data_IF_058094465754
#
_entry.id   IF_058094465754
#
_cell.length_a   1.000
_cell.length_b   1.000
_cell.length_c   1.000
_cell.angle_alpha   90.00
_cell.angle_beta   90.00
_cell.angle_gamma   90.00
#
_symmetry.space_group_name_H-M   'P 1'
#
loop_
_entity.id
_entity.type
_entity.pdbx_description
1 polymer ?
#
# COMPACT_ATOMS: atom_id res chain seq x y z
N UNK A 1 6.37 17.86 -16.14
CA UNK A 1 6.13 16.54 -16.09
C UNK A 1 7.17 16.38 -14.73
N UNK A 2 5.91 16.57 -13.84
CA UNK A 2 6.75 16.18 -12.56
C UNK A 2 6.19 14.59 -11.80
N UNK A 3 7.71 13.32 -12.49
CA UNK A 3 7.44 12.22 -11.92
C UNK A 3 8.68 11.64 -11.30
N UNK A 4 9.01 10.76 -10.82
CA UNK A 4 9.91 9.80 -10.19
C UNK A 4 9.93 8.42 -11.13
N UNK A 5 9.14 7.67 -11.77
CA UNK A 5 9.12 6.63 -11.80
C UNK A 5 10.27 6.35 -13.25
N UNK A 6 10.98 5.07 -13.32
CA UNK A 6 11.57 4.86 -14.92
C UNK A 6 11.11 5.75 -16.14
N UNK A 7 12.02 6.62 -16.67
CA UNK A 7 11.63 7.40 -17.85
C UNK A 7 11.96 6.47 -19.37
N UNK A 8 11.14 6.71 -19.65
CA UNK A 8 10.47 5.99 -21.12
C UNK A 8 10.90 7.12 -22.56
N UNK A 9 11.92 6.87 -23.17
CA UNK A 9 12.37 7.54 -23.93
C UNK A 9 12.82 9.08 -23.72
N UNK A 10 12.48 10.35 -24.57
CA UNK A 10 13.29 11.19 -24.11
C UNK A 10 12.41 12.70 -24.60
N UNK A 11 12.27 13.59 -23.57
CA UNK A 11 10.95 14.39 -23.80
C UNK A 11 11.29 15.38 -25.00
N UNK A 12 10.00 15.91 -25.56
CA UNK A 12 10.44 16.72 -26.86
C UNK A 12 10.66 18.01 -26.68
N UNK A 13 11.17 18.93 -27.16
CA UNK A 13 11.75 20.24 -27.02
C UNK A 13 11.10 21.36 -26.41
N UNK A 14 9.62 21.29 -26.34
CA UNK A 14 8.80 21.57 -25.38
C UNK A 14 8.04 21.35 -23.83
N UNK A 15 8.73 20.23 -23.74
CA UNK A 15 8.10 19.40 -22.57
C UNK A 15 9.83 19.28 -21.75
N UNK A 16 9.42 20.51 -20.18
CA UNK A 16 10.46 20.15 -19.26
C UNK A 16 9.67 18.65 -18.66
N UNK A 17 10.73 17.72 -18.29
CA UNK A 17 10.91 16.23 -17.29
C UNK A 17 11.65 17.16 -16.19
N UNK A 18 11.26 16.82 -14.70
CA UNK A 18 11.84 17.24 -13.48
C UNK A 18 11.08 15.76 -12.46
N UNK A 19 12.89 14.98 -13.23
CA UNK A 19 12.18 13.65 -12.70
C UNK A 19 13.93 13.16 -11.68
N UNK A 20 14.28 12.82 -10.52
CA UNK A 20 14.85 12.84 -9.88
C UNK A 20 16.38 11.79 -10.72
N UNK A 21 15.80 10.67 -11.19
CA UNK A 21 16.58 9.84 -11.82
C UNK A 21 16.98 11.04 -13.50
N UNK A 22 17.08 11.90 -13.86
CA UNK A 22 17.70 12.64 -14.67
C UNK A 22 18.83 13.50 -13.98
N UNK A 23 18.52 13.71 -12.61
CA UNK A 23 19.28 14.44 -12.36
C UNK A 23 20.82 13.47 -11.04
N UNK A 24 20.71 12.40 -11.06
CA UNK A 24 21.14 11.42 -10.05
C UNK A 24 21.19 11.65 -8.84
N UNK A 25 19.69 12.29 -8.31
CA UNK A 25 19.47 12.48 -6.93
C UNK A 25 18.73 10.50 -6.42
N UNK A 26 18.72 10.79 -5.05
CA UNK A 26 18.20 9.56 -4.53
C UNK A 26 16.71 9.57 -4.76
N UNK A 27 15.92 8.52 -4.78
CA UNK A 27 14.61 8.30 -5.38
C UNK A 27 13.68 9.62 -4.02
N UNK A 28 13.45 10.19 -4.73
CA UNK A 28 12.00 11.12 -4.21
C UNK A 28 10.74 10.43 -5.02
N UNK A 29 9.75 11.15 -4.33
CA UNK A 29 7.95 10.90 -4.58
C UNK A 29 7.82 11.93 -5.51
N UNK A 30 6.89 11.33 -6.35
CA UNK A 30 5.99 12.87 -7.33
C UNK A 30 5.49 13.78 -6.73
N UNK A 31 5.04 13.75 -5.35
CA UNK A 31 4.16 14.64 -4.40
C UNK A 31 5.69 15.74 -4.03
N UNK A 32 7.27 15.13 -3.62
CA UNK A 32 8.40 15.84 -3.32
C UNK A 32 8.20 16.23 -4.14
N UNK A 33 9.25 15.90 -5.45
CA UNK A 33 9.15 16.66 -6.99
C UNK A 33 8.23 17.90 -6.85
N UNK A 34 7.14 17.47 -6.80
CA UNK A 34 6.28 18.84 -7.15
C UNK A 34 6.16 19.71 -5.79
N UNK A 35 6.67 19.22 -4.62
CA UNK A 35 6.94 20.34 -3.75
C UNK A 35 8.02 21.52 -3.93
N UNK A 36 9.41 20.96 -4.14
CA UNK A 36 10.58 21.57 -4.05
C UNK A 36 10.26 22.53 -5.35
N UNK A 37 9.63 22.31 -6.32
CA UNK A 37 9.28 23.24 -7.25
C UNK A 37 7.71 24.26 -6.53
N UNK A 38 7.16 23.77 -6.16
CA UNK A 38 6.36 24.94 -5.63
C UNK A 38 6.91 25.52 -4.65
N UNK A 39 7.73 25.04 -3.53
CA UNK A 39 8.55 25.65 -2.77
C UNK A 39 9.32 27.21 -3.49
N UNK A 40 9.76 26.69 -4.32
CA UNK A 40 10.61 28.48 -5.43
C UNK A 40 9.26 29.53 -5.42
N UNK A 41 7.82 29.00 -5.17
CA UNK A 41 6.78 30.07 -5.00
C UNK A 41 6.45 30.68 -3.36
N UNK A 42 6.82 30.33 -2.56
CA UNK A 42 6.40 30.48 -1.55
C UNK A 42 5.15 29.26 -0.88
N UNK A 43 5.34 28.32 -1.29
CA UNK A 43 4.00 27.16 -0.79
C UNK A 43 4.40 26.38 0.28
N UNK A 44 5.21 27.06 1.03
CA UNK A 44 5.94 26.49 2.05
C UNK A 44 4.84 25.22 3.36
N UNK A 45 3.74 26.06 3.22
CA UNK A 45 2.12 25.26 3.48
C UNK A 45 1.69 24.09 2.37
N UNK A 46 2.45 23.73 1.63
CA UNK A 46 1.99 22.15 0.86
C UNK A 46 3.44 21.39 1.41
N UNK A 47 3.82 21.68 2.26
CA UNK A 47 4.92 20.33 2.67
C UNK A 47 4.97 18.82 3.50
N UNK A 48 3.27 19.22 4.38
CA UNK A 48 3.11 18.29 4.98
C UNK A 48 2.07 16.97 4.00
N UNK A 49 2.13 18.25 2.86
CA UNK A 49 1.37 16.74 1.49
C UNK A 49 2.55 16.21 0.94
N UNK A 50 3.58 16.79 0.40
CA UNK A 50 4.77 15.97 -0.03
C UNK A 50 5.19 14.77 1.27
N UNK A 51 5.16 15.42 2.55
CA UNK A 51 5.58 13.89 3.31
C UNK A 51 4.31 13.14 3.54
N UNK A 52 3.08 13.62 3.33
CA UNK A 52 2.57 12.26 3.05
C UNK A 52 2.17 11.40 1.84
N UNK A 53 2.42 12.11 0.75
CA UNK A 53 3.10 11.42 -0.61
C UNK A 53 4.30 10.69 -0.71
N UNK A 54 5.63 11.21 0.15
CA UNK A 54 6.54 10.08 0.05
C UNK A 54 6.22 9.18 1.27
N UNK A 55 5.79 9.37 1.93
CA UNK A 55 5.31 7.84 3.19
C UNK A 55 4.03 7.12 1.94
N UNK A 56 3.16 7.16 1.40
CA UNK A 56 2.35 6.75 0.58
C UNK A 56 3.26 6.07 -0.21
N UNK A 57 4.33 6.22 -1.09
CA UNK A 57 5.14 5.70 -1.77
C UNK A 57 6.10 5.02 -1.35
N UNK A 58 5.82 4.52 0.05
CA UNK A 58 7.04 4.10 0.97
C UNK A 58 8.34 4.51 1.26
N UNK A 59 8.63 5.65 0.69
CA UNK A 59 9.67 6.21 0.39
C UNK A 59 10.18 7.11 1.63
N UNK A 60 11.40 7.56 2.34
CA UNK A 60 11.98 8.45 3.49
C UNK A 60 11.27 9.54 2.96
N UNK A 61 10.96 10.71 3.30
CA UNK A 61 10.68 12.54 2.82
C UNK A 61 12.14 12.91 3.23
N UNK A 62 12.69 13.48 2.45
CA UNK A 62 14.09 14.39 2.44
C UNK A 62 13.91 15.43 3.66
N UNK A 63 14.95 15.62 3.90
CA UNK A 63 15.00 16.45 5.48
C UNK A 63 14.66 18.24 4.96
N UNK A 64 14.70 18.50 4.22
CA UNK A 64 14.14 19.70 3.72
C UNK A 64 12.85 19.56 3.53
N UNK A 65 12.11 18.95 3.56
CA UNK A 65 10.33 18.75 3.32
C UNK A 65 9.99 18.54 4.99
N UNK A 66 10.75 17.83 5.59
CA UNK A 66 10.02 17.31 7.24
C UNK A 66 10.69 19.28 8.28
N UNK A 67 11.55 19.53 7.46
CA UNK A 67 11.78 21.01 8.04
C UNK A 67 10.81 22.25 7.45
N UNK A 68 10.37 22.23 6.70
CA UNK A 68 9.38 23.05 6.14
C UNK A 68 8.32 22.34 6.50
N UNK A 69 7.71 21.54 6.84
CA UNK A 69 6.03 20.70 7.35
C UNK A 69 6.29 20.59 8.63
N UNK A 70 7.47 21.37 9.48
CA UNK A 70 7.23 21.06 10.85
C UNK A 70 7.22 19.72 11.68
N UNK A 71 7.69 18.72 10.72
CA UNK A 71 7.03 17.09 11.40
C UNK A 71 7.97 16.98 12.52
N UNK A 72 6.59 16.26 13.68
CA UNK A 72 7.04 15.77 14.67
C UNK A 72 7.53 14.29 14.02
N UNK A 73 8.88 13.54 14.60
CA UNK A 73 9.47 12.55 14.07
C UNK A 73 9.64 11.84 15.28
N UNK A 74 8.82 10.76 15.49
CA UNK A 74 9.05 9.68 16.33
C UNK A 74 9.02 8.40 16.27
N UNK A 75 10.29 7.34 16.90
CA UNK A 75 9.99 5.88 16.71
C UNK A 75 8.45 5.35 17.73
N UNK A 76 7.52 4.95 16.82
CA UNK A 76 5.98 4.04 17.65
C UNK A 76 5.44 3.21 16.78
N UNK A 77 4.55 2.79 17.53
CA UNK A 77 3.95 1.46 16.94
C UNK A 77 2.92 1.91 15.32
N UNK A 78 3.23 1.41 14.21
CA UNK A 78 2.16 1.97 13.35
C UNK A 78 0.97 1.60 12.61
N UNK A 79 0.26 1.03 13.48
CA UNK A 79 -1.21 0.94 13.71
C UNK A 79 -2.09 2.52 13.06
N UNK A 80 -3.40 2.19 12.46
CA UNK A 80 -4.37 2.86 12.28
C UNK A 80 -5.05 3.18 13.42
N UNK A 81 -5.59 4.52 13.62
CA UNK A 81 -5.98 4.74 14.53
C UNK A 81 -5.94 4.93 16.35
N UNK A 82 -4.52 4.90 16.47
CA UNK A 82 -3.99 4.58 17.25
C UNK A 82 -3.98 5.31 18.64
N UNK A 83 -4.79 6.39 18.38
CA UNK A 83 -5.05 7.34 19.48
C UNK A 83 -6.61 7.62 19.74
N UNK A 84 -6.64 7.26 18.75
CA UNK A 84 -8.42 7.40 19.08
C UNK A 84 -9.47 6.26 20.20
N UNK A 85 -8.75 4.49 19.66
CA UNK A 85 -9.43 3.73 19.90
C UNK A 85 -8.98 2.86 20.70
N UNK A 86 -9.56 1.65 21.66
CA UNK A 86 -8.82 0.95 22.31
C UNK A 86 -8.05 0.01 21.04
N UNK A 87 -7.45 -0.99 21.65
CA UNK A 87 -6.61 -1.78 21.05
C UNK A 87 -7.66 -2.88 20.23
N UNK A 88 -8.20 -3.44 20.40
CA UNK A 88 -8.54 -4.43 19.68
C UNK A 88 -9.61 -3.75 18.43
N UNK A 89 -10.25 -2.99 18.53
CA UNK A 89 -10.54 -2.05 17.58
C UNK A 89 -9.49 -1.50 16.51
N UNK A 90 -8.44 -0.81 16.83
CA UNK A 90 -7.22 -0.70 16.14
C UNK A 90 -6.49 -1.36 15.81
N UNK A 91 -6.23 -3.20 15.83
CA UNK A 91 -5.63 -3.66 15.53
C UNK A 91 -7.21 -4.04 14.55
N UNK A 92 -8.05 -4.44 14.28
CA UNK A 92 -9.12 -4.72 13.80
C UNK A 92 -9.42 -4.15 12.44
N UNK A 93 -8.78 -2.97 12.50
CA UNK A 93 -8.87 -1.70 11.79
C UNK A 93 -7.58 -1.54 10.94
N UNK A 94 -6.87 -2.53 11.25
CA UNK A 94 -5.44 -1.82 10.66
C UNK A 94 -5.49 -3.28 9.24
N UNK A 95 -5.00 -1.99 8.19
CA UNK A 95 -5.01 -2.04 6.73
C UNK A 95 -3.73 -2.05 5.74
N UNK A 96 -2.73 -1.44 6.59
CA UNK A 96 -1.46 -1.21 6.44
C UNK A 96 -1.04 -0.34 7.58
N UNK A 97 -0.02 -1.66 8.04
CA UNK A 97 -0.01 -3.02 8.19
C UNK A 97 -0.83 -3.44 8.54
N UNK A 98 -0.96 -4.51 7.61
CA UNK A 98 -2.27 -5.57 7.86
C UNK A 98 -1.69 -6.87 8.45
N UNK A 99 -2.79 -7.23 9.01
CA UNK A 99 -2.30 -8.17 10.50
C UNK A 99 -3.33 -9.22 10.51
N UNK A 100 -2.72 -10.57 10.02
CA UNK A 100 -3.32 -11.62 9.59
C UNK A 100 -4.08 -12.20 11.02
N UNK A 101 -5.08 -12.69 10.52
CA UNK A 101 -6.11 -13.10 11.36
C UNK A 101 -6.63 -12.16 12.69
N UNK A 102 -6.94 -10.94 12.22
CA UNK A 102 -7.30 -10.27 12.37
C UNK A 102 -8.09 -9.45 12.16
N UNK A 103 -7.77 -8.71 10.44
CA UNK A 103 -8.51 -7.84 10.00
C UNK A 103 -10.01 -7.77 10.41
N UNK A 104 -10.82 -7.21 10.27
CA UNK A 104 -12.25 -7.16 10.52
C UNK A 104 -12.74 -8.40 11.33
N UNK A 105 -11.96 -8.16 12.35
CA UNK A 105 -12.47 -9.67 13.45
C UNK A 105 -12.06 -8.96 14.94
N UNK A 106 -12.93 -8.27 15.16
CA UNK A 106 -12.68 -7.87 16.81
C UNK A 106 -12.40 -8.91 18.07
N UNK A 107 -12.94 -9.91 17.81
CA UNK A 107 -13.03 -11.02 18.88
C UNK A 107 -11.77 -11.66 18.72
N UNK A 108 -11.30 -11.63 17.28
CA UNK A 108 -9.86 -12.87 17.47
C UNK A 108 -8.54 -11.19 17.58
N UNK A 109 -8.84 -9.90 17.37
CA UNK A 109 -8.02 -9.34 18.32
C UNK A 109 -8.10 -9.58 19.83
N UNK A 110 -9.25 -9.10 20.02
CA UNK A 110 -9.31 -9.28 21.96
C UNK A 110 -8.37 -10.79 22.17
N UNK A 111 -8.53 -12.02 21.83
CA UNK A 111 -8.35 -13.72 21.75
C UNK A 111 -6.54 -13.30 21.79
N UNK A 112 -6.11 -12.47 20.68
CA UNK A 112 -4.78 -12.29 20.63
C UNK A 112 -4.06 -10.71 21.82
N UNK A 113 -4.99 -10.24 21.64
CA UNK A 113 -4.15 -9.32 23.18
C UNK A 113 -4.28 -9.53 24.29
N UNK A 114 -5.05 -10.88 24.82
CA UNK A 114 -5.39 -11.50 25.78
C UNK A 114 -4.13 -12.36 26.03
N UNK A 115 -4.03 -13.44 24.82
CA UNK A 115 -2.68 -14.17 24.95
C UNK A 115 -1.65 -13.64 25.02
N UNK A 116 -0.95 -12.40 24.48
CA UNK A 116 0.39 -12.15 24.85
C UNK A 116 0.12 -11.29 26.37
N UNK A 117 -0.83 -10.83 26.97
CA UNK A 117 -1.14 -10.44 28.47
C UNK A 117 -1.34 -9.12 28.24
N UNK A 118 -1.97 -8.65 27.29
CA UNK A 118 -2.55 -7.04 27.13
C UNK A 118 -3.98 -7.19 27.45
N UNK A 119 -4.56 -5.84 27.96
CA UNK A 119 -5.68 -5.61 27.75
C UNK A 119 -6.40 -4.68 26.55
N UNK A 120 -7.33 -5.62 26.13
CA UNK A 120 -7.82 -5.45 24.87
C UNK A 120 -8.61 -3.64 24.82
N UNK A 121 -8.96 -3.26 26.10
CA UNK A 121 -9.85 -2.00 26.06
C UNK A 121 -9.42 -1.00 26.19
N UNK A 122 -7.32 -1.29 26.73
CA UNK A 122 -6.33 0.12 26.62
C UNK A 122 -6.68 0.49 25.17
N UNK A 123 -6.20 1.98 25.20
CA UNK A 123 -5.99 2.85 24.23
C UNK A 123 -3.88 2.22 24.04
N UNK A 124 -3.36 2.94 23.05
CA UNK A 124 -2.23 2.88 22.42
C UNK A 124 -1.32 3.99 23.44
N UNK A 125 -1.85 4.75 23.34
CA UNK A 125 -1.51 5.78 24.80
C UNK A 125 -1.12 5.55 25.69
N UNK A 126 -2.27 4.46 26.44
CA UNK A 126 -2.11 4.05 27.78
C UNK A 126 -1.49 2.94 27.93
N UNK A 127 -0.60 2.30 26.88
CA UNK A 127 0.46 1.32 27.20
C UNK A 127 1.71 1.72 27.92
N UNK A 128 2.17 1.03 28.61
CA UNK A 128 3.53 1.10 29.00
C UNK A 128 5.01 0.78 28.12
N UNK A 129 5.84 1.29 28.51
CA UNK A 129 7.10 0.44 26.97
C UNK A 129 7.00 -0.92 27.44
N UNK A 130 6.82 -1.60 28.51
CA UNK A 130 6.97 -2.93 28.23
C UNK A 130 5.99 -3.64 27.29
N UNK A 131 4.46 -2.90 27.19
CA UNK A 131 3.38 -3.42 26.92
C UNK A 131 3.39 -3.11 25.84
N UNK A 132 3.90 -1.90 25.02
CA UNK A 132 4.47 -2.01 24.16
C UNK A 132 5.21 -2.54 23.04
N UNK A 133 6.08 -3.39 24.17
CA UNK A 133 7.29 -3.84 23.12
C UNK A 133 6.66 -5.49 23.48
N UNK A 134 5.66 -6.00 24.39
CA UNK A 134 4.70 -7.19 24.08
C UNK A 134 4.13 -7.06 22.65
N UNK A 135 3.32 -6.02 22.23
CA UNK A 135 2.47 -5.68 21.65
C UNK A 135 3.00 -6.16 20.05
N UNK A 136 4.15 -5.22 19.96
CA UNK A 136 5.20 -4.97 18.93
C UNK A 136 5.58 -6.76 18.58
N UNK A 137 5.91 -7.38 19.29
CA UNK A 137 6.98 -8.91 19.29
C UNK A 137 5.84 -9.68 19.19
N UNK A 138 4.16 -9.63 19.92
CA UNK A 138 3.18 -10.38 19.39
C UNK A 138 2.62 -10.46 17.84
N UNK A 139 3.08 -9.14 17.37
CA UNK A 139 2.30 -8.90 15.81
C UNK A 139 3.22 -9.33 15.05
N UNK A 140 4.82 -9.35 15.32
CA UNK A 140 5.98 -9.59 14.19
C UNK A 140 6.02 -10.89 14.50
N UNK A 141 5.75 -11.59 15.26
CA UNK A 141 5.18 -12.91 15.69
C UNK A 141 4.67 -13.71 14.69
N UNK A 142 3.20 -12.89 14.52
CA UNK A 142 1.64 -13.21 13.71
C UNK A 142 2.42 -13.06 11.99
N UNK A 143 3.20 -12.05 11.83
CA UNK A 143 3.68 -11.39 10.32
C UNK A 143 5.32 -12.16 10.25
N UNK A 144 5.34 -13.43 11.15
CA UNK A 144 6.57 -14.16 10.40
C UNK A 144 6.26 -14.65 9.11
N UNK A 145 6.93 -14.47 8.46
CA UNK A 145 7.33 -14.84 7.00
C UNK A 145 6.51 -13.97 5.98
N UNK A 146 6.07 -12.96 6.26
CA UNK A 146 6.14 -11.50 5.64
C UNK A 146 7.44 -10.82 4.97
N UNK A 147 7.98 -10.03 4.20
CA UNK A 147 8.76 -9.47 3.88
C UNK A 147 9.41 -8.52 5.23
N UNK A 148 8.35 -7.55 5.61
CA UNK A 148 8.95 -6.51 6.63
C UNK A 148 8.12 -6.82 7.98
N UNK A 149 8.09 -7.91 8.91
CA UNK A 149 7.15 -8.30 10.09
C UNK A 149 7.64 -7.04 11.09
N UNK A 150 8.54 -6.49 10.83
CA UNK A 150 9.21 -5.00 11.91
C UNK A 150 8.64 -4.16 11.40
N UNK A 151 8.06 -4.00 10.52
CA UNK A 151 7.29 -2.87 9.60
C UNK A 151 6.20 -2.20 10.42
N UNK A 152 5.73 -2.92 11.80
CA UNK A 152 4.62 -2.07 12.39
C UNK A 152 5.08 -1.04 13.43
N UNK A 153 6.77 -1.01 14.13
CA UNK A 153 7.26 -0.77 14.78
C UNK A 153 8.49 0.33 13.68
N UNK A 154 8.58 1.48 13.99
CA UNK A 154 9.08 2.25 13.43
C UNK A 154 8.85 4.19 13.30
N UNK A 155 9.50 4.68 12.44
CA UNK A 155 9.61 6.28 12.35
C UNK A 155 7.66 6.78 12.02
N UNK A 156 7.42 7.60 12.84
CA UNK A 156 6.15 8.43 12.69
C UNK A 156 6.39 9.50 12.24
N UNK A 157 5.76 10.32 11.51
CA UNK A 157 5.64 11.38 10.84
C UNK A 157 4.29 12.22 11.37
N UNK A 158 4.39 13.07 12.43
CA UNK A 158 3.09 13.42 13.13
C UNK A 158 3.02 14.95 12.46
N UNK A 159 2.04 15.48 11.41
CA UNK A 159 1.45 16.24 11.45
C UNK A 159 0.38 17.32 12.38
N UNK A 160 1.46 18.37 12.67
CA UNK A 160 0.35 18.90 14.02
C UNK A 160 -1.20 19.42 12.95
N UNK A 161 -0.85 20.00 11.81
CA UNK A 161 -2.13 20.55 11.18
C UNK A 161 -3.37 19.60 10.99
N UNK A 162 -2.42 18.66 10.47
CA UNK A 162 -3.66 17.54 10.41
C UNK A 162 -4.15 16.73 11.81
N UNK A 163 -2.83 16.45 12.45
CA UNK A 163 -4.13 16.08 13.83
C UNK A 163 -3.68 14.41 13.62
N UNK A 164 -3.07 13.84 12.60
CA UNK A 164 -2.34 12.48 12.21
C UNK A 164 -1.49 12.40 11.96
N UNK A 165 -0.79 11.20 11.88
CA UNK A 165 0.52 10.72 11.12
C UNK A 165 0.26 10.72 9.76
N UNK A 166 1.45 10.55 8.79
CA UNK A 166 1.80 10.95 7.71
C UNK A 166 0.83 9.36 6.96
N UNK A 167 1.41 8.58 7.54
CA UNK A 167 1.06 6.99 6.98
C UNK A 167 -0.25 6.66 6.87
N UNK A 168 -1.16 7.30 8.30
CA UNK A 168 -1.99 7.22 8.25
C UNK A 168 -3.30 7.38 7.23
N UNK A 169 -2.78 9.22 7.25
CA UNK A 169 -3.25 9.66 6.35
C UNK A 169 -3.34 9.61 5.08
N UNK A 170 -2.20 8.94 4.87
CA UNK A 170 -1.81 8.24 3.32
C UNK A 170 -2.65 7.26 3.39
N UNK A 171 -2.96 6.63 4.51
CA UNK A 171 -3.90 5.14 4.06
C UNK A 171 -5.69 5.85 3.60
N UNK A 172 -5.76 6.66 4.60
CA UNK A 172 -7.22 7.79 4.14
C UNK A 172 -7.45 8.22 3.15
N UNK A 173 -6.50 8.90 2.36
CA UNK A 173 -6.17 9.42 0.86
C UNK A 173 -6.78 8.27 0.14
N UNK A 174 -5.77 7.05 0.13
CA UNK A 174 -5.79 5.80 -0.43
C UNK A 174 -6.62 5.13 -0.53
N UNK A 175 -7.94 4.74 0.11
CA UNK A 175 -9.33 4.45 0.53
C UNK A 175 -10.01 5.38 0.12
N UNK A 176 -10.21 6.61 0.06
CA UNK A 176 -11.17 7.36 -0.98
C UNK A 176 -10.89 7.53 -1.96
N UNK A 177 -9.76 7.15 -3.02
CA UNK A 177 -9.23 7.03 -4.01
C UNK A 177 -10.22 5.74 -4.61
N UNK A 178 -9.40 4.21 -3.22
CA UNK A 178 -9.74 3.21 -4.14
C UNK A 178 -11.63 3.13 -4.05
N UNK A 179 -12.18 3.96 -3.31
CA UNK A 179 -13.87 3.97 -3.82
C UNK A 179 -14.26 5.02 -4.89
N UNK A 180 -13.39 5.77 -5.30
CA UNK A 180 -13.74 6.77 -5.92
C UNK A 180 -14.05 8.06 -6.19
N UNK A 181 -13.57 8.19 -4.98
CA UNK A 181 -14.02 9.72 -4.05
C UNK A 181 -13.00 10.85 -4.59
N UNK A 182 -12.40 10.52 -5.46
CA UNK A 182 -10.49 11.50 -5.94
C UNK A 182 -11.37 12.88 -5.32
N UNK A 183 -12.32 13.56 -6.07
CA UNK A 183 -12.66 14.81 -5.19
C UNK A 183 -12.35 14.99 -3.74
N UNK A 184 -13.10 14.32 -3.28
CA UNK A 184 -13.27 14.31 -1.64
C UNK A 184 -11.86 13.29 -1.31
N UNK A 185 -11.10 12.94 -1.75
CA UNK A 185 -9.76 12.88 -1.33
C UNK A 185 -8.77 14.00 -1.75
N UNK A 186 -9.21 15.04 -2.86
CA UNK A 186 -8.27 16.42 -2.40
C UNK A 186 -9.15 17.19 -1.62
N UNK A 187 -9.87 17.19 -1.68
CA UNK A 187 -11.12 18.40 -0.51
C UNK A 187 -10.32 17.82 0.99
N UNK A 188 -9.69 17.05 1.64
CA UNK A 188 -9.01 16.22 2.81
C UNK A 188 -7.95 16.77 2.40
N UNK A 189 -6.97 17.13 1.70
CA UNK A 189 -5.24 17.74 1.39
C UNK A 189 -5.63 18.98 1.91
N UNK A 190 -7.08 19.80 1.43
CA UNK A 190 -7.32 21.20 2.39
C UNK A 190 -7.81 21.09 3.70
N UNK A 191 -8.53 20.49 3.72
CA UNK A 191 -9.43 20.38 4.81
C UNK A 191 -8.97 18.97 5.77
N UNK A 192 -8.22 19.00 6.61
CA UNK A 192 -7.83 17.31 7.01
C UNK A 192 -8.25 17.08 8.34
N UNK A 193 -9.13 18.11 8.95
CA UNK A 193 -10.34 18.08 9.37
C UNK A 193 -11.68 17.29 9.18
N UNK A 194 -12.11 16.88 8.09
CA UNK A 194 -13.26 16.50 7.43
C UNK A 194 -13.60 14.83 8.43
N UNK A 195 -14.47 14.86 8.12
CA UNK A 195 -15.16 13.49 8.75
C UNK A 195 -14.79 12.52 7.71
N UNK A 196 -13.43 11.30 7.78
CA UNK A 196 -13.21 10.70 7.23
C UNK A 196 -13.93 8.91 7.97
N UNK A 197 -14.67 8.92 8.84
CA UNK A 197 -15.38 7.78 9.24
C UNK A 197 -15.86 7.21 8.33
N UNK A 198 -17.11 7.89 7.49
CA UNK A 198 -18.02 7.20 7.17
C UNK A 198 -17.02 6.66 5.49
N UNK A 199 -16.41 7.58 5.31
CA UNK A 199 -15.62 6.72 3.85
C UNK A 199 -14.81 5.70 4.78
N UNK A 200 -14.41 5.71 5.62
CA UNK A 200 -13.64 4.34 5.81
C UNK A 200 -14.32 3.11 6.44
N UNK A 201 -15.36 3.45 6.70
CA UNK A 201 -16.46 2.49 7.30
C UNK A 201 -16.76 2.16 6.22
N UNK A 202 -17.06 2.60 4.98
CA UNK A 202 -17.72 2.03 3.36
C UNK A 202 -16.11 1.50 2.98
N UNK A 203 -15.01 1.72 2.84
CA UNK A 203 -13.78 1.19 2.73
C UNK A 203 -13.57 -0.19 2.77
N UNK A 204 -13.34 -0.56 4.47
CA UNK A 204 -13.43 -1.96 4.93
C UNK A 204 -14.44 -2.69 4.63
N UNK A 205 -15.87 -2.41 4.88
CA UNK A 205 -16.82 -3.12 4.23
C UNK A 205 -16.77 -3.60 2.58
N UNK A 206 -16.21 -3.01 2.02
CA UNK A 206 -16.00 -3.25 0.71
C UNK A 206 -14.35 -3.92 0.73
N UNK A 207 -13.38 -3.99 1.07
CA UNK A 207 -12.55 -5.05 1.36
C UNK A 207 -12.76 -6.35 1.70
N UNK A 208 -13.29 -6.42 2.99
CA UNK A 208 -13.77 -7.18 3.21
C UNK A 208 -14.82 -8.41 2.45
N UNK A 209 -15.77 -7.70 1.93
CA UNK A 209 -16.57 -8.28 0.73
C UNK A 209 -15.66 -8.72 -0.09
N UNK A 210 -14.51 -8.21 -0.62
CA UNK A 210 -13.31 -8.61 -1.63
C UNK A 210 -13.08 -9.76 -1.47
N UNK A 211 -12.32 -9.77 -0.06
CA UNK A 211 -11.28 -10.59 0.26
C UNK A 211 -12.47 -12.03 0.60
N UNK A 212 -13.54 -12.07 0.94
CA UNK A 212 -14.39 -13.08 0.66
C UNK A 212 -14.50 -13.71 -0.49
N UNK A 213 -14.73 -12.79 -1.31
CA UNK A 213 -15.22 -13.66 -2.69
C UNK A 213 -14.13 -13.72 -3.28
N UNK A 214 -13.14 -13.06 -3.34
CA UNK A 214 -11.65 -13.87 -3.86
C UNK A 214 -11.07 -15.08 -3.37
N UNK A 215 -11.12 -15.17 -2.06
CA UNK A 215 -11.27 -16.55 -1.36
C UNK A 215 -12.03 -17.85 -2.16
N UNK A 216 -12.71 -17.44 -2.15
CA UNK A 216 -14.27 -18.43 -2.43
C UNK A 216 -13.51 -19.00 -4.70
N UNK A 217 -13.11 -17.95 -4.96
CA UNK A 217 -12.94 -18.02 -6.04
C UNK A 217 -11.02 -18.02 -6.83
N UNK A 218 -9.78 -18.42 -5.51
CA UNK A 218 -9.05 -18.60 -6.10
C UNK A 218 -9.10 -19.82 -6.66
N UNK A 219 -7.49 -19.70 -7.69
CA UNK A 219 -6.95 -20.90 -7.87
C UNK A 219 -5.50 -21.07 -8.07
N UNK A 220 -4.93 -22.12 -7.26
CA UNK A 220 -3.82 -22.36 -7.29
C UNK A 220 -2.45 -22.30 -8.30
N UNK A 221 -1.64 -22.24 -8.62
CA UNK A 221 -0.69 -22.90 -9.51
C UNK A 221 0.94 -22.47 -8.55
N UNK A 222 1.67 -23.03 -9.25
CA UNK A 222 3.07 -24.11 -8.56
C UNK A 222 3.48 -22.56 -7.62
N UNK A 223 4.11 -21.71 -7.51
CA UNK A 223 4.12 -20.57 -6.82
C UNK A 223 3.35 -19.37 -6.79
N UNK A 224 2.35 -19.22 -7.28
CA UNK A 224 1.79 -17.90 -7.57
C UNK A 224 0.55 -18.72 -7.33
N UNK A 225 -0.28 -17.96 -6.55
CA UNK A 225 -2.03 -17.41 -6.05
C UNK A 225 -2.82 -17.00 -6.97
N UNK A 226 -3.71 -16.88 -7.74
CA UNK A 226 -4.53 -15.98 -9.05
C UNK A 226 -5.83 -15.76 -8.41
N UNK A 227 -6.02 -14.89 -8.31
CA UNK A 227 -7.23 -14.38 -7.71
C UNK A 227 -8.30 -13.03 -8.91
N UNK A 228 -9.64 -13.55 -8.84
CA UNK A 228 -10.34 -12.78 -9.59
C UNK A 228 -11.61 -12.72 -8.50
N UNK A 229 -11.56 -10.89 -9.23
CA UNK A 229 -12.31 -9.77 -8.34
C UNK A 229 -13.08 -9.03 -9.27
N UNK A 230 -13.96 -8.17 -8.95
CA UNK A 230 -15.07 -7.00 -9.21
C UNK A 230 -14.52 -5.93 -9.66
N UNK A 231 -13.63 -5.52 -8.69
CA UNK A 231 -13.08 -3.97 -8.54
C UNK A 231 -11.72 -3.73 -9.04
N UNK A 232 -11.57 -3.08 -10.03
CA UNK A 232 -10.41 -2.83 -10.56
C UNK A 232 -9.37 -1.90 -10.17
N UNK A 233 -9.87 -1.29 -8.99
CA UNK A 233 -9.53 0.35 -7.87
C UNK A 233 -8.62 -0.77 -6.98
N UNK A 234 -9.22 -2.24 -6.43
CA UNK A 234 -9.09 -2.43 -5.01
C UNK A 234 -8.29 -3.70 -5.55
N UNK A 235 -7.99 -4.64 -6.18
CA UNK A 235 -7.72 -6.00 -6.78
C UNK A 235 -6.42 -5.84 -6.25
N UNK A 236 -5.47 -4.53 -6.52
CA UNK A 236 -4.08 -4.88 -5.91
C UNK A 236 -3.86 -4.78 -4.37
N UNK A 237 -4.72 -4.23 -3.98
CA UNK A 237 -5.03 -4.41 -1.89
C UNK A 237 -5.50 -5.64 -1.62
N UNK A 238 -6.09 -6.07 -2.38
CA UNK A 238 -6.42 -7.76 -1.84
C UNK A 238 -5.41 -8.56 -2.04
N UNK A 239 -5.01 -8.24 -3.32
CA UNK A 239 -3.55 -8.93 -3.75
C UNK A 239 -2.40 -9.02 -2.53
N UNK A 240 -1.98 -7.64 -2.63
CA UNK A 240 -1.12 -7.15 -1.50
C UNK A 240 -1.48 -7.80 0.09
N UNK A 241 -3.20 -7.84 0.13
CA UNK A 241 -3.12 -8.28 1.75
C UNK A 241 -3.35 -10.39 1.75
N UNK A 242 -3.80 -10.42 0.94
CA UNK A 242 -3.45 -12.16 0.57
C UNK A 242 -2.75 -12.90 0.22
N UNK A 243 -1.31 -11.91 -0.67
CA UNK A 243 0.14 -12.45 -0.14
C UNK A 243 0.67 -12.94 1.10
N UNK A 244 -0.12 -12.00 2.25
CA UNK A 244 0.48 -11.97 3.45
C UNK A 244 -0.17 -13.68 4.55
N UNK A 245 -1.18 -14.14 3.50
CA UNK A 245 -1.85 -15.29 4.25
C UNK A 245 -1.63 -16.67 3.35
N UNK A 246 -0.82 -16.10 2.28
CA UNK A 246 -1.32 -17.54 1.26
C UNK A 246 0.89 -17.90 1.85
N UNK A 247 1.31 -19.41 1.65
CA UNK A 247 2.15 -19.60 1.60
C UNK A 247 3.32 -19.23 0.03
N UNK A 248 2.62 -19.20 -0.81
CA UNK A 248 3.30 -19.05 -2.30
C UNK A 248 3.79 -17.60 -2.18
N UNK A 249 4.49 -17.39 -2.92
CA UNK A 249 5.50 -16.23 -3.35
C UNK A 249 4.67 -15.03 -4.28
N UNK A 250 3.59 -15.27 -4.81
CA UNK A 250 3.11 -14.58 -5.50
C UNK A 250 1.66 -14.27 -5.44
N UNK A 251 0.62 -12.99 -5.53
CA UNK A 251 -0.49 -13.60 -5.93
C UNK A 251 -0.78 -12.19 -7.36
N UNK A 252 -1.55 -12.74 -8.18
CA UNK A 252 -2.08 -12.44 -9.16
C UNK A 252 -3.17 -12.13 -9.41
N UNK A 253 -3.92 -10.88 -9.23
CA UNK A 253 -4.74 -10.41 -9.40
C UNK A 253 -5.78 -9.96 -10.55
N UNK A 254 -7.01 -10.51 -11.52
CA UNK A 254 -7.38 -9.97 -12.56
C UNK A 254 -8.90 -8.99 -11.93
N UNK A 255 -9.52 -7.99 -12.34
CA UNK A 255 -10.61 -7.57 -12.53
C UNK A 255 -10.98 -6.49 -13.54
N UNK A 256 -11.98 -6.76 -14.32
CA UNK A 256 -12.60 -6.08 -15.40
C UNK A 256 -12.56 -4.76 -15.33
N UNK A 257 -11.73 -4.47 -16.39
CA UNK A 257 -12.34 -2.82 -16.77
C UNK A 257 -12.68 -1.87 -18.27
N UNK A 258 -13.53 -2.33 -18.37
CA UNK A 258 -14.47 -2.48 -19.78
C UNK A 258 -13.59 -3.68 -20.67
N UNK A 259 -13.37 -3.15 -22.16
CA UNK A 259 -12.78 -4.24 -22.44
C UNK A 259 -11.40 -4.82 -22.27
N UNK A 260 -11.23 -4.58 -21.34
CA UNK A 260 -9.50 -4.88 -20.84
C UNK A 260 -9.94 -5.19 -19.52
N UNK A 261 -8.73 -6.20 -19.02
CA UNK A 261 -8.78 -6.92 -18.01
C UNK A 261 -7.22 -6.16 -16.97
N UNK A 262 -7.49 -5.58 -15.75
CA UNK A 262 -6.33 -5.08 -15.26
C UNK A 262 -6.33 -5.87 -14.48
N UNK A 263 -4.72 -6.33 -14.09
CA UNK A 263 -4.15 -7.38 -13.48
C UNK A 263 -3.09 -6.60 -12.73
N UNK A 264 -2.95 -7.34 -11.43
CA UNK A 264 -1.93 -6.39 -10.03
C UNK A 264 -1.72 -7.72 -9.72
N UNK A 265 0.03 -7.89 -9.66
CA UNK A 265 0.62 -8.70 -9.47
C UNK A 265 1.43 -8.00 -7.95
N UNK A 266 1.90 -9.18 -6.82
CA UNK A 266 2.23 -8.75 -5.76
C UNK A 266 3.15 -10.05 -5.47
N UNK A 267 4.22 -9.93 -4.73
CA UNK A 267 5.44 -11.14 -4.99
C UNK A 267 6.27 -10.61 -3.49
N UNK A 268 6.61 -11.91 -2.91
CA UNK A 268 7.40 -11.99 -1.39
C UNK A 268 8.89 -12.69 -1.99
N UNK A 269 8.74 -13.39 -3.45
CA UNK A 269 9.63 -13.53 -3.87
C UNK A 269 10.98 -12.76 -4.36
N UNK A 270 11.92 -13.25 -4.98
CA UNK A 270 13.18 -12.43 -5.47
C UNK A 270 12.95 -12.27 -7.08
N UNK A 271 11.46 -12.27 -7.32
CA UNK A 271 11.68 -12.31 -9.14
C UNK A 271 10.92 -10.54 -9.19
N UNK A 272 12.04 -10.17 -10.09
CA UNK A 272 11.20 -8.51 -10.57
C UNK A 272 9.84 -9.15 -11.26
N UNK A 273 8.57 -8.49 -10.48
CA UNK A 273 7.16 -8.39 -11.29
C UNK A 273 7.05 -7.37 -12.67
N UNK A 274 7.93 -6.70 -12.55
CA UNK A 274 7.17 -5.70 -13.62
C UNK A 274 8.25 -6.25 -15.02
N UNK A 275 9.30 -6.43 -14.87
CA UNK A 275 10.15 -7.45 -16.27
C UNK A 275 9.13 -8.53 -16.41
N UNK A 276 8.68 -9.19 -14.99
CA UNK A 276 7.94 -10.59 -15.68
C UNK A 276 6.20 -10.19 -15.97
N UNK A 277 6.00 -9.04 -16.08
CA UNK A 277 4.73 -8.33 -16.82
C UNK A 277 4.61 -8.12 -18.07
N UNK A 278 6.00 -7.23 -18.01
CA UNK A 278 6.13 -7.33 -19.18
C UNK A 278 6.14 -8.22 -20.38
N UNK A 279 7.11 -8.99 -19.75
CA UNK A 279 7.23 -10.63 -20.84
C UNK A 279 6.01 -11.17 -21.01
N UNK A 280 5.40 -11.35 -19.89
CA UNK A 280 3.95 -11.86 -20.12
C UNK A 280 2.84 -11.40 -21.20
N UNK A 281 2.92 -10.27 -21.03
CA UNK A 281 2.00 -8.80 -21.71
C UNK A 281 2.40 -8.77 -23.07
N UNK A 282 3.98 -9.03 -23.19
CA UNK A 282 3.93 -9.01 -24.89
C UNK A 282 3.49 -10.41 -25.97
N UNK A 283 2.92 -11.42 -24.73
CA UNK A 283 2.65 -12.98 -25.52
C UNK A 283 0.83 -12.49 -25.89
N UNK A 284 0.35 -12.04 -24.53
CA UNK A 284 -1.46 -12.15 -24.69
C UNK A 284 -2.02 -10.94 -25.55
N UNK A 285 -0.58 -9.64 -25.92
CA UNK A 285 -1.26 -8.62 -26.44
C UNK A 285 -1.64 -7.40 -25.62
N UNK A 286 -1.00 -7.38 -24.67
CA UNK A 286 -1.60 -6.66 -23.19
C UNK A 286 -0.32 -5.76 -23.06
N UNK A 287 -0.13 -4.29 -22.21
CA UNK A 287 0.89 -3.66 -21.63
C UNK A 287 0.62 -3.89 -20.58
N UNK A 288 2.01 -4.55 -19.47
CA UNK A 288 2.63 -4.77 -18.22
C UNK A 288 3.87 -4.28 -17.77
N UNK A 289 4.28 -3.61 -16.59
CA UNK A 289 5.20 -3.08 -16.16
C UNK A 289 4.97 -3.41 -14.54
N UNK A 290 6.47 -2.42 -13.67
CA UNK A 290 5.98 -1.92 -12.53
C UNK A 290 7.55 -2.00 -11.40
N UNK A 291 7.50 -2.16 -10.38
CA UNK A 291 8.73 -2.27 -10.02
C UNK A 291 8.77 -3.78 -9.18
N UNK A 292 10.09 -4.37 -8.55
CA UNK A 292 10.10 -5.60 -8.47
C UNK A 292 9.30 -6.24 -7.64
N UNK A 293 8.54 -5.71 -6.84
CA UNK A 293 7.97 -6.21 -5.70
C UNK A 293 6.25 -6.24 -6.01
N UNK A 294 6.25 -5.41 -7.03
CA UNK A 294 4.71 -4.88 -7.06
C UNK A 294 4.60 -4.34 -8.94
N UNK A 295 3.60 -4.74 -9.37
CA UNK A 295 3.50 -4.80 -11.07
C UNK A 295 1.95 -4.65 -11.48
N UNK A 296 1.50 -4.02 -12.32
CA UNK A 296 -0.10 -4.01 -12.94
C UNK A 296 0.39 -4.23 -14.22
N UNK A 297 -1.02 -4.87 -14.94
CA UNK A 297 -1.02 -4.43 -16.13
C UNK A 297 -2.48 -4.66 -17.48
N UNK A 298 -1.96 -3.96 -18.19
CA UNK A 298 -3.74 -4.40 -18.96
C UNK A 298 -3.73 -5.09 -20.34
N UNK A 299 -4.57 -6.48 -19.88
CA UNK A 299 -4.66 -7.32 -21.00
C UNK A 299 -5.88 -7.29 -21.73
N UNK A 300 -6.54 -7.94 -22.99
CA UNK A 300 -7.65 -8.03 -23.44
C UNK A 300 -8.56 -8.45 -22.77
N UNK A 301 -9.90 -8.73 -22.46
CA UNK A 301 -10.67 -9.33 -21.78
C UNK A 301 -10.63 -10.76 -22.83
N UNK A 302 -10.72 -11.82 -22.14
CA UNK A 302 -10.55 -12.94 -22.40
C UNK A 302 -9.46 -13.89 -22.47
N UNK A 303 -8.61 -13.16 -22.21
CA UNK A 303 -6.87 -13.01 -22.35
C UNK A 303 -6.20 -13.78 -20.85
N UNK A 304 -7.34 -13.91 -19.76
CA UNK A 304 -6.68 -14.52 -18.77
C UNK A 304 -6.18 -15.81 -18.31
N UNK A 305 -6.90 -16.65 -19.20
CA UNK A 305 -6.39 -17.93 -19.16
C UNK A 305 -4.92 -18.17 -19.60
N UNK A 306 -4.72 -17.33 -20.87
CA UNK A 306 -3.51 -17.34 -21.60
C UNK A 306 -2.35 -16.58 -21.04
N UNK A 307 -2.82 -15.72 -19.95
CA UNK A 307 -1.90 -15.01 -19.50
C UNK A 307 -1.59 -15.98 -18.13
N UNK A 308 -2.48 -16.98 -17.62
CA UNK A 308 -1.95 -17.21 -16.95
C UNK A 308 -0.95 -18.80 -16.80
N UNK A 309 -1.45 -19.31 -18.35
CA UNK A 309 -0.08 -19.78 -18.68
C UNK A 309 1.02 -19.52 -19.22
N UNK A 310 1.30 -18.63 -19.92
CA UNK A 310 2.24 -17.70 -20.28
C UNK A 310 3.46 -17.33 -18.87
N UNK A 311 2.37 -16.94 -17.61
CA UNK A 311 2.45 -16.24 -16.43
C UNK A 311 3.73 -17.73 -15.68
N UNK A 312 2.73 -18.62 -15.52
CA UNK A 312 3.12 -20.03 -15.07
C UNK A 312 4.53 -20.84 -15.80
N UNK A 313 4.56 -20.52 -17.10
CA UNK A 313 5.39 -21.10 -18.06
C UNK A 313 7.11 -20.06 -17.70
N UNK A 314 6.78 -18.99 -17.73
CA UNK A 314 8.09 -18.31 -17.62
C UNK A 314 8.73 -18.18 -16.33
N UNK A 315 8.12 -18.32 -15.31
CA UNK A 315 7.98 -18.18 -14.26
C UNK A 315 8.97 -20.03 -13.75
N UNK A 316 8.64 -20.83 -14.49
CA UNK A 316 8.84 -22.20 -14.28
C UNK A 316 10.28 -22.18 -15.28
N UNK A 317 10.54 -21.15 -16.23
CA UNK A 317 11.48 -20.97 -16.81
C UNK A 317 12.68 -20.56 -15.90
N UNK A 318 12.30 -19.83 -15.31
CA UNK A 318 13.23 -18.75 -14.68
C UNK A 318 13.66 -19.16 -12.66
N UNK A 319 13.23 -20.83 -12.63
CA UNK A 319 13.47 -21.39 -11.58
C UNK A 319 14.04 -22.51 -12.02
N UNK A 320 14.07 -23.20 -13.19
CA UNK A 320 15.41 -24.16 -13.40
C UNK A 320 16.51 -23.56 -13.75
N UNK A 321 16.82 -22.72 -13.79
CA UNK A 321 18.45 -21.97 -13.25
C UNK A 321 19.07 -21.85 -12.02
#
# INVERSE_FOLDING_TARGET
>A
IFDHHQIQGEPNENITLLNPLSFSLPPFSGSTVTYLFSRQFDNLDLAPLAVIGARGDRQEPIKEVLEDAKVEVREDIRIFGKYLRPLYQALALSTDPFIPGIFSDEGAAVEFLKAIGLDPEKKISELSEEEKKKLVAGIVLRRKGLEKPEDIFGKCYYLKDFGMDADEFSTVINAFSRLGYTGKALSLCFNPKMNIEPVMKEYRAELARLMEKVNENKREGENTVFIFGDNPRMIGTVASILLTEVQKENVVGFAPKGDWVKVSARTKGNNNLGELLAEVTKEVGGLGGGHKEAGGALIPRGKEEEFIRAWENILNGRLNW
#
